data_IF_826080740206
#
_entry.id   IF_826080740206
#
_cell.length_a   1.000
_cell.length_b   1.000
_cell.length_c   1.000
_cell.angle_alpha   90.00
_cell.angle_beta   90.00
_cell.angle_gamma   90.00
#
_symmetry.space_group_name_H-M   'P 1'
#
loop_
_entity.id
_entity.type
_entity.pdbx_description
1 polymer ?
#
# COMPACT_ATOMS: atom_id res chain seq x y z
N UNK A 1 17.33 -3.77 -11.17
CA UNK A 1 16.22 -4.29 -12.30
C UNK A 1 16.59 -6.07 -12.64
N UNK A 2 15.31 -6.39 -12.32
CA UNK A 2 15.08 -7.62 -11.52
C UNK A 2 14.75 -8.76 -12.97
N UNK A 3 15.64 -8.32 -14.14
CA UNK A 3 15.71 -9.13 -15.40
C UNK A 3 13.93 -9.09 -16.11
N UNK A 4 13.44 -8.76 -15.75
CA UNK A 4 11.57 -8.29 -16.23
C UNK A 4 11.47 -7.62 -17.54
N UNK A 5 10.64 -7.44 -18.62
CA UNK A 5 10.32 -6.48 -19.37
C UNK A 5 9.10 -5.93 -18.96
N UNK A 6 9.23 -4.63 -19.48
CA UNK A 6 8.27 -3.65 -18.99
C UNK A 6 6.93 -4.40 -18.54
N UNK A 7 6.14 -4.85 -19.97
CA UNK A 7 4.78 -5.09 -19.89
C UNK A 7 4.79 -6.71 -18.67
N UNK A 8 5.67 -7.58 -18.59
CA UNK A 8 5.79 -8.48 -17.68
C UNK A 8 5.63 -7.97 -15.78
N UNK A 9 6.35 -6.71 -15.82
CA UNK A 9 6.29 -6.15 -14.63
C UNK A 9 4.87 -5.33 -14.06
N UNK A 10 4.80 -5.28 -15.31
CA UNK A 10 3.30 -4.44 -14.89
C UNK A 10 2.03 -4.95 -14.84
N UNK A 11 2.40 -6.47 -15.68
CA UNK A 11 0.90 -7.48 -15.22
C UNK A 11 1.48 -7.80 -13.98
N UNK A 12 2.96 -8.18 -13.10
CA UNK A 12 2.74 -8.78 -12.47
C UNK A 12 2.48 -7.65 -10.80
N UNK A 13 2.73 -6.53 -11.08
CA UNK A 13 1.92 -5.34 -10.18
C UNK A 13 0.91 -4.91 -10.32
N UNK A 14 0.06 -5.09 -11.30
CA UNK A 14 -1.38 -5.22 -11.34
C UNK A 14 -2.23 -6.20 -10.32
N UNK A 15 -1.81 -7.00 -10.30
CA UNK A 15 -1.76 -8.13 -9.28
C UNK A 15 -1.99 -7.41 -7.77
N UNK A 16 -1.18 -6.55 -7.27
CA UNK A 16 -1.72 -5.76 -6.01
C UNK A 16 -3.76 -5.19 -6.19
N UNK A 17 -4.12 -5.01 -6.62
CA UNK A 17 -5.18 -4.54 -6.49
C UNK A 17 -6.36 -5.63 -6.40
N UNK A 18 -6.46 -6.35 -7.16
CA UNK A 18 -7.02 -7.73 -6.80
C UNK A 18 -6.86 -8.21 -5.52
N UNK A 19 -5.60 -8.29 -5.09
CA UNK A 19 -5.40 -9.14 -3.47
C UNK A 19 -5.98 -8.35 -2.76
N UNK A 20 -5.71 -7.00 -2.94
CA UNK A 20 -5.96 -5.67 -2.16
C UNK A 20 -7.52 -6.09 -1.52
N UNK A 21 -8.56 -6.12 -2.63
CA UNK A 21 -9.92 -6.58 -2.31
C UNK A 21 -10.07 -7.57 -1.75
N UNK A 22 -9.57 -9.05 -2.30
CA UNK A 22 -9.57 -10.62 -1.61
C UNK A 22 -8.76 -10.40 -0.19
N UNK A 23 -7.85 -9.19 0.02
CA UNK A 23 -7.62 -9.76 1.71
C UNK A 23 -8.74 -8.65 2.60
N UNK A 24 -9.70 -7.37 2.01
CA UNK A 24 -10.82 -7.56 2.61
C UNK A 24 -11.85 -8.38 2.58
N UNK A 25 -12.07 -9.28 1.41
CA UNK A 25 -12.87 -10.35 1.37
C UNK A 25 -13.11 -11.30 2.88
N UNK A 26 -11.74 -11.57 2.76
CA UNK A 26 -11.45 -12.69 4.03
C UNK A 26 -11.14 -11.57 5.24
N UNK A 27 -10.76 -10.72 5.47
CA UNK A 27 -10.98 -9.95 6.71
C UNK A 27 -12.42 -9.62 7.55
N UNK A 28 -13.33 -9.32 6.08
CA UNK A 28 -14.54 -9.48 6.52
C UNK A 28 -15.02 -10.97 7.14
N UNK A 29 -14.88 -11.80 5.95
CA UNK A 29 -15.22 -13.21 6.59
C UNK A 29 -14.92 -13.78 7.96
N UNK A 30 -13.83 -12.85 8.04
CA UNK A 30 -13.68 -13.35 9.93
C UNK A 30 -13.06 -12.43 10.84
N UNK A 31 -14.44 -11.33 10.38
CA UNK A 31 -14.00 -10.14 11.52
C UNK A 31 -14.78 -10.50 12.78
N UNK A 32 -15.53 -11.56 12.84
CA UNK A 32 -16.28 -11.65 14.24
C UNK A 32 -15.30 -12.72 14.89
N UNK A 33 -13.88 -13.20 14.58
CA UNK A 33 -13.15 -14.14 15.30
C UNK A 33 -11.96 -13.45 16.17
N UNK A 34 -11.49 -11.91 15.61
CA UNK A 34 -10.65 -11.36 16.21
C UNK A 34 -11.05 -9.70 16.35
N UNK A 35 -10.40 -9.46 17.51
CA UNK A 35 -10.82 -8.11 17.43
C UNK A 35 -9.84 -6.80 16.42
N UNK A 36 -10.29 -5.84 15.97
CA UNK A 36 -9.71 -5.08 15.00
C UNK A 36 -8.05 -4.89 14.91
N UNK A 37 -8.02 -4.42 16.55
CA UNK A 37 -6.63 -4.44 17.33
C UNK A 37 -6.14 -5.47 16.29
N UNK A 38 -5.94 -6.69 16.66
CA UNK A 38 -5.43 -7.77 16.58
C UNK A 38 -4.78 -8.21 14.75
N UNK A 39 -6.65 -8.07 13.92
CA UNK A 39 -6.31 -8.08 12.63
C UNK A 39 -5.25 -7.16 11.80
N UNK A 40 -5.45 -5.96 12.88
CA UNK A 40 -4.65 -4.30 12.75
C UNK A 40 -2.99 -4.92 12.70
N UNK A 41 -2.63 -5.43 13.34
CA UNK A 41 -1.12 -5.59 14.20
C UNK A 41 -0.66 -7.02 12.76
N UNK A 42 -1.46 -8.01 12.61
CA UNK A 42 -1.43 -8.90 11.41
C UNK A 42 -1.10 -8.25 10.10
N UNK A 43 -1.74 -7.75 10.11
CA UNK A 43 -1.70 -6.71 8.62
C UNK A 43 -0.21 -6.07 8.22
N UNK A 44 -0.07 -4.99 9.67
CA UNK A 44 1.03 -4.60 10.19
C UNK A 44 2.23 -5.14 10.14
N UNK A 45 2.24 -6.48 10.47
CA UNK A 45 3.92 -7.26 10.17
C UNK A 45 3.68 -7.77 8.80
N UNK A 46 2.55 -8.22 8.56
CA UNK A 46 2.76 -8.55 6.68
C UNK A 46 3.80 -7.75 5.46
N UNK A 47 2.81 -6.30 5.85
CA UNK A 47 3.19 -4.94 5.17
C UNK A 47 4.86 -5.45 5.01
N UNK A 48 5.88 -5.43 6.07
CA UNK A 48 7.33 -5.39 6.04
C UNK A 48 7.94 -7.11 5.20
N UNK A 49 7.12 -7.68 5.90
CA UNK A 49 7.30 -9.11 5.29
C UNK A 49 7.37 -9.36 3.61
N UNK A 50 5.95 -8.88 3.09
CA UNK A 50 5.18 -8.97 1.94
C UNK A 50 7.74 -8.10 0.63
N UNK A 51 7.62 -6.88 1.35
CA UNK A 51 8.88 -5.92 0.76
C UNK A 51 10.40 -7.07 1.56
N UNK A 52 10.20 -7.21 2.22
CA UNK A 52 11.60 -8.44 3.02
C UNK A 52 11.18 -9.64 1.51
N UNK A 53 10.19 -9.98 0.90
CA UNK A 53 10.03 -11.16 -0.14
C UNK A 53 10.19 -10.64 -1.22
N UNK A 54 9.73 -9.59 -1.56
CA UNK A 54 10.25 -8.66 -2.90
C UNK A 54 11.58 -8.35 -3.01
N UNK A 55 12.43 -7.67 -2.18
CA UNK A 55 13.72 -7.25 -1.92
C UNK A 55 14.58 -8.61 -2.23
N UNK A 56 14.55 -9.69 -1.59
CA UNK A 56 15.39 -10.83 -1.95
C UNK A 56 14.39 -11.80 -3.15
N UNK A 57 13.83 -11.26 -3.89
CA UNK A 57 13.25 -12.14 -5.16
C UNK A 57 14.04 -12.22 -5.97
N UNK A 58 14.83 -12.04 -6.51
CA UNK A 58 16.28 -12.51 -7.46
C UNK A 58 15.82 -12.42 -8.93
N UNK A 59 14.64 -11.82 -9.68
CA UNK A 59 13.97 -12.43 -10.53
C UNK A 59 13.26 -13.54 -10.91
N UNK A 60 12.42 -14.09 -9.52
CA UNK A 60 11.55 -14.88 -9.33
C UNK A 60 10.22 -14.52 -9.54
N UNK A 61 9.64 -15.54 -10.63
CA UNK A 61 8.34 -14.56 -11.08
C UNK A 61 7.39 -14.82 -9.54
N UNK A 62 7.22 -16.28 -8.88
CA UNK A 62 6.76 -16.37 -7.98
C UNK A 62 7.24 -15.57 -6.68
N UNK A 63 8.54 -15.44 -6.34
CA UNK A 63 8.69 -14.20 -5.57
C UNK A 63 7.55 -12.83 -5.50
N UNK A 64 8.11 -12.53 -6.44
CA UNK A 64 7.10 -11.39 -6.71
C UNK A 64 5.66 -11.63 -6.97
N UNK A 65 4.94 -12.81 -7.54
CA UNK A 65 3.30 -13.07 -6.73
C UNK A 65 3.40 -12.80 -5.05
N UNK A 66 3.95 -13.36 -4.91
CA UNK A 66 3.91 -13.88 -3.25
C UNK A 66 4.26 -12.44 -2.56
N UNK A 67 5.00 -11.54 -3.02
CA UNK A 67 4.83 -10.35 -2.32
C UNK A 67 3.66 -9.07 -2.73
N UNK A 68 2.90 -9.52 -3.96
CA UNK A 68 1.67 -8.81 -4.59
C UNK A 68 0.09 -9.28 -4.28
N UNK A 69 0.20 -10.62 -3.63
CA UNK A 69 -0.60 -10.94 -2.37
C UNK A 69 -1.01 -10.72 -1.24
N UNK A 70 0.49 -11.12 -0.46
CA UNK A 70 1.01 -10.74 1.12
C UNK A 70 0.56 -8.83 0.70
N UNK A 71 1.30 -8.37 -0.07
CA UNK A 71 1.20 -6.83 0.03
C UNK A 71 -0.15 -6.26 -0.48
N UNK A 72 -0.57 -6.98 -1.79
CA UNK A 72 -2.15 -6.25 -1.98
C UNK A 72 -3.12 -6.90 -0.10
N UNK A 73 -2.86 -8.02 0.32
CA UNK A 73 -4.09 -8.32 1.11
C UNK A 73 -3.58 -7.41 2.31
N UNK A 74 -2.18 -7.32 2.79
CA UNK A 74 -2.39 -6.70 3.71
C UNK A 74 -2.93 -4.97 3.75
N UNK A 75 -2.30 -4.55 2.40
CA UNK A 75 -2.73 -2.95 2.08
C UNK A 75 -4.31 -2.63 2.43
N UNK A 76 -5.16 -3.74 1.85
CA UNK A 76 -6.65 -3.99 1.68
C UNK A 76 -7.31 -3.69 2.99
N UNK A 77 -6.58 -4.93 3.82
CA UNK A 77 -7.03 -4.81 5.22
C UNK A 77 -6.93 -3.82 6.66
N UNK A 78 -5.82 -2.63 5.74
CA UNK A 78 -5.19 -1.83 6.63
C UNK A 78 -5.77 -0.69 6.22
N UNK A 79 -6.84 -0.40 5.33
CA UNK A 79 -7.61 0.85 5.00
C UNK A 79 -9.01 0.07 6.26
N UNK A 80 -9.21 -0.66 6.35
CA UNK A 80 -10.18 -1.43 7.73
C UNK A 80 -9.94 -0.92 8.49
N UNK A 81 -8.74 -1.19 9.06
CA UNK A 81 -8.27 -1.26 10.23
C UNK A 81 -8.42 0.52 10.46
N UNK A 82 -7.44 1.15 9.52
CA UNK A 82 -7.51 2.09 10.35
C UNK A 82 -8.64 3.22 10.55
N UNK A 83 -9.89 2.55 10.29
CA UNK A 83 -11.06 3.22 10.79
C UNK A 83 -11.48 2.46 11.32
N UNK A 84 -11.56 0.96 12.04
CA UNK A 84 -11.94 0.44 13.17
C UNK A 84 -10.97 0.18 14.05
N UNK A 85 -10.05 0.19 14.51
CA UNK A 85 -8.70 0.08 15.61
C UNK A 85 -9.16 1.53 16.47
N UNK A 86 -8.60 2.92 15.28
CA UNK A 86 -9.26 4.21 16.86
C UNK A 86 -10.60 3.96 17.57
N UNK A 87 -11.82 3.73 16.48
CA UNK A 87 -12.85 3.25 16.89
C UNK A 87 -13.15 2.33 18.50
N UNK A 88 -12.14 1.34 18.16
CA UNK A 88 -12.17 -0.25 19.26
C UNK A 88 -11.33 0.70 20.74
N UNK A 89 -10.29 1.64 20.51
CA UNK A 89 -9.36 2.03 21.39
C UNK A 89 -9.89 3.37 21.94
N UNK A 90 -10.73 4.11 21.75
CA UNK A 90 -11.14 5.81 21.83
C UNK A 90 -12.74 5.43 22.12
N UNK A 91 -13.13 5.16 21.42
CA UNK A 91 -14.67 4.60 21.19
C UNK A 91 -15.20 5.64 20.25
N UNK A 92 -16.69 5.59 20.26
CA UNK A 92 -16.94 6.55 19.23
C UNK A 92 -17.23 7.73 19.29
N UNK A 93 -17.18 8.15 20.47
CA UNK A 93 -17.23 9.48 20.43
C UNK A 93 -16.11 10.45 20.14
N UNK A 94 -16.49 11.85 19.31
CA UNK A 94 -15.38 12.86 18.72
C UNK A 94 -14.24 11.61 17.59
N UNK A 95 -14.48 10.31 17.55
CA UNK A 95 -14.08 9.84 16.69
C UNK A 95 -13.81 10.70 15.03
N UNK A 96 -14.65 11.25 14.70
CA UNK A 96 -14.81 12.15 13.15
C UNK A 96 -13.45 12.80 13.29
N UNK A 97 -13.57 13.89 14.90
CA UNK A 97 -12.48 14.61 14.66
C UNK A 97 -10.98 14.00 14.92
N UNK A 98 -10.93 12.59 15.20
CA UNK A 98 -9.68 12.48 16.03
C UNK A 98 -8.93 11.39 14.71
N UNK A 99 -9.91 10.54 13.84
CA UNK A 99 -9.51 10.31 12.56
C UNK A 99 -9.19 11.66 11.27
N UNK A 100 -9.84 12.01 11.81
CA UNK A 100 -9.43 13.59 10.81
C UNK A 100 -7.71 13.96 10.81
N UNK A 101 -7.71 14.29 12.36
CA UNK A 101 -6.27 14.79 13.05
C UNK A 101 -4.95 13.73 12.18
N UNK A 102 -5.21 12.27 12.19
CA UNK A 102 -4.86 11.08 12.28
C UNK A 102 -4.21 11.28 10.82
N UNK A 103 -5.48 11.48 9.75
CA UNK A 103 -5.46 11.28 8.48
C UNK A 103 -4.70 12.77 8.09
N UNK A 104 -4.68 13.87 8.61
CA UNK A 104 -4.27 15.20 7.97
C UNK A 104 -2.43 15.29 7.81
N UNK A 105 -1.69 14.37 8.69
CA UNK A 105 -0.01 14.53 8.07
C UNK A 105 0.15 13.65 6.87
N UNK A 106 -1.07 12.48 6.69
CA UNK A 106 -0.23 11.74 5.94
C UNK A 106 -1.06 12.24 4.07
N UNK A 107 -2.31 12.91 4.65
CA UNK A 107 -2.89 13.40 3.29
C UNK A 107 -2.04 14.55 2.60
N UNK A 108 -1.07 15.78 3.83
CA UNK A 108 -0.15 16.53 3.19
C UNK A 108 0.90 16.02 2.42
N UNK A 109 1.39 14.95 3.22
CA UNK A 109 2.83 13.66 2.93
C UNK A 109 2.58 13.40 1.38
N UNK A 110 1.28 13.27 1.20
CA UNK A 110 0.67 12.33 0.08
C UNK A 110 0.84 13.67 -1.31
N UNK A 111 0.16 14.57 -0.84
CA UNK A 111 0.47 15.94 -1.64
C UNK A 111 1.43 16.42 -2.07
N UNK A 112 2.30 16.49 -1.26
CA UNK A 112 4.02 17.15 -1.45
C UNK A 112 4.69 16.17 -2.23
N UNK A 113 4.47 15.08 -2.22
CA UNK A 113 4.82 13.75 -2.69
C UNK A 113 4.85 13.77 -4.07
N UNK A 114 3.58 13.86 -4.19
CA UNK A 114 2.81 14.12 -6.11
C UNK A 114 3.15 15.53 -6.86
N UNK A 115 2.95 16.29 -6.15
CA UNK A 115 4.21 18.08 -6.86
C UNK A 115 5.57 17.74 -7.10
N UNK A 116 6.36 17.24 -6.17
CA UNK A 116 7.59 16.41 -6.20
C UNK A 116 7.71 15.79 -7.69
N UNK A 117 7.14 14.48 -7.21
CA UNK A 117 6.90 13.76 -8.75
C UNK A 117 7.14 14.19 -10.21
N UNK A 118 5.04 15.02 -10.26
CA UNK A 118 5.04 15.74 -11.06
C UNK A 118 6.43 17.03 -11.91
N UNK A 119 6.95 17.80 -10.55
CA UNK A 119 7.77 18.59 -11.03
C UNK A 119 9.24 18.02 -11.64
N UNK A 120 9.77 16.70 -10.97
CA UNK A 120 11.09 16.64 -11.57
C UNK A 120 11.09 15.74 -12.65
N UNK A 121 9.37 15.27 -13.14
CA UNK A 121 9.34 14.66 -14.09
C UNK A 121 9.15 16.38 -15.18
N UNK A 122 8.51 16.83 -15.34
CA UNK A 122 8.85 18.14 -16.24
C UNK A 122 9.62 19.13 -16.31
N UNK A 123 10.77 18.79 -15.16
CA UNK A 123 12.22 19.00 -15.72
C UNK A 123 13.00 18.46 -16.11
N UNK A 124 12.87 17.15 -15.94
CA UNK A 124 14.02 16.19 -16.50
C UNK A 124 13.10 16.32 -18.51
N UNK A 125 12.33 16.21 -18.19
CA UNK A 125 11.56 16.56 -19.85
C UNK A 125 12.34 18.07 -20.26
N UNK A 126 11.96 19.03 -19.87
CA UNK A 126 12.53 19.85 -20.05
C UNK A 126 14.53 20.05 -20.25
N UNK A 127 14.61 19.20 -19.63
CA UNK A 127 16.79 18.97 -19.58
C UNK A 127 16.93 18.29 -20.96
N UNK A 128 15.58 16.94 -21.23
CA UNK A 128 15.92 16.61 -22.61
C UNK A 128 15.91 16.93 -23.91
N UNK A 129 14.86 18.30 -23.88
CA UNK A 129 13.91 18.85 -24.84
C UNK A 129 15.57 19.90 -25.33
N UNK A 130 15.86 20.48 -24.51
CA UNK A 130 17.32 21.44 -24.36
C UNK A 130 18.66 20.73 -25.04
N UNK A 131 19.17 19.58 -24.53
CA UNK A 131 20.51 18.73 -25.09
C UNK A 131 20.00 18.21 -26.67
N UNK A 132 18.70 18.42 -27.22
CA UNK A 132 18.48 17.95 -28.71
C UNK A 132 18.65 19.28 -29.87
N UNK A 133 18.58 20.20 -29.49
CA UNK A 133 19.15 21.59 -30.40
C UNK A 133 20.67 21.91 -30.09
#
# INVERSE_FOLDING_TARGET
EQGFTPARAAWLAALVGPMQVAGRIVEFAFAHRASASRVGEIALFAFPISLLVLAFAGGSTAAVVAFAVIYGASNGVMTIVRGTVPAEIWGREGYGGLAGLMATPVLLARAVAAVGVISWVAFAMAVRRGGRA
#
